data_IF_680981329964
#
_entry.id   IF_680981329964
#
_cell.length_a   1.000
_cell.length_b   1.000
_cell.length_c   1.000
_cell.angle_alpha   90.00
_cell.angle_beta   90.00
_cell.angle_gamma   90.00
#
_symmetry.space_group_name_H-M   'P 1'
#
loop_
_entity.id
_entity.type
_entity.pdbx_description
1 polymer ?
#
# COMPACT_ATOMS: atom_id res chain seq x y z
N UNK A 1 -0.51 -24.02 38.75
CA UNK A 1 -0.94 -22.89 37.77
C UNK A 1 0.57 -22.61 36.75
N UNK A 2 0.33 -22.95 35.35
CA UNK A 2 1.13 -22.97 34.25
C UNK A 2 1.73 -21.78 34.84
N UNK A 3 3.36 -22.09 34.57
CA UNK A 3 4.38 -20.93 34.07
C UNK A 3 4.32 -19.56 33.17
N UNK A 4 3.85 -18.39 33.03
CA UNK A 4 3.30 -17.26 32.66
C UNK A 4 4.50 -17.37 30.59
N UNK A 5 5.58 -18.22 30.53
CA UNK A 5 6.44 -18.36 29.88
C UNK A 5 5.40 -19.87 28.96
N UNK A 6 5.00 -20.55 29.72
CA UNK A 6 4.46 -21.30 28.93
C UNK A 6 2.82 -21.11 28.05
N UNK A 7 2.80 -20.27 29.09
CA UNK A 7 1.02 -19.59 28.57
C UNK A 7 1.20 -18.83 27.40
N UNK A 8 2.14 -17.98 27.49
CA UNK A 8 2.94 -16.88 26.08
C UNK A 8 3.30 -18.06 24.63
N UNK A 9 3.90 -19.32 25.39
CA UNK A 9 4.96 -19.80 24.34
C UNK A 9 3.58 -20.81 23.37
N UNK A 10 2.33 -21.27 23.90
CA UNK A 10 1.21 -21.94 23.55
C UNK A 10 0.33 -20.67 23.20
N UNK A 11 -0.28 -19.72 23.66
CA UNK A 11 -0.74 -18.42 22.59
C UNK A 11 -0.01 -18.45 21.51
N UNK A 12 1.12 -17.99 21.16
CA UNK A 12 1.97 -18.12 19.85
C UNK A 12 1.60 -19.18 19.15
N UNK A 13 1.46 -20.25 19.76
CA UNK A 13 1.03 -21.31 18.62
C UNK A 13 0.03 -21.50 18.08
N UNK A 14 -0.69 -21.23 18.91
CA UNK A 14 -2.26 -21.39 18.28
C UNK A 14 -2.81 -20.14 17.45
N UNK A 15 -1.89 -18.92 18.04
CA UNK A 15 -2.21 -17.73 16.95
C UNK A 15 -1.39 -18.31 15.59
N UNK A 16 -0.42 -18.78 15.57
CA UNK A 16 0.42 -19.58 14.39
C UNK A 16 -0.02 -20.27 13.67
N UNK A 17 -1.16 -21.40 14.17
CA UNK A 17 -1.88 -22.31 13.49
C UNK A 17 -3.11 -21.58 13.03
N UNK A 18 -3.52 -21.00 13.70
CA UNK A 18 -5.01 -19.90 12.66
C UNK A 18 -4.08 -19.17 11.96
N UNK A 19 -3.12 -18.45 11.89
CA UNK A 19 -2.54 -17.89 10.64
C UNK A 19 -2.20 -18.61 9.35
N UNK A 20 -1.81 -20.25 9.84
CA UNK A 20 -1.49 -21.05 8.95
C UNK A 20 -2.71 -21.54 8.19
N UNK A 21 -3.67 -21.35 8.56
CA UNK A 21 -4.66 -21.82 8.32
C UNK A 21 -5.42 -20.86 7.21
N UNK A 22 -5.34 -19.75 7.49
CA UNK A 22 -5.99 -18.45 6.77
C UNK A 22 -5.43 -18.65 5.48
N UNK A 23 -4.10 -18.71 5.69
CA UNK A 23 -2.56 -18.70 4.49
C UNK A 23 -3.03 -19.49 3.77
N UNK A 24 -3.39 -20.89 4.16
CA UNK A 24 -3.68 -22.28 3.05
C UNK A 24 -5.06 -21.95 2.39
N UNK A 25 -6.05 -20.76 2.92
CA UNK A 25 -7.34 -21.13 2.99
C UNK A 25 -6.85 -20.36 1.41
N UNK A 26 -6.46 -18.86 1.64
CA UNK A 26 -6.12 -18.06 0.63
C UNK A 26 -5.13 -18.49 -1.06
N UNK A 27 -4.60 -19.47 -0.24
CA UNK A 27 -3.38 -20.17 -1.38
C UNK A 27 -4.29 -21.32 -2.38
N UNK A 28 -5.39 -21.54 -2.06
CA UNK A 28 -6.13 -22.52 -2.72
C UNK A 28 -7.01 -21.50 -4.04
N UNK A 29 -7.43 -20.39 -3.42
CA UNK A 29 -7.89 -19.47 -4.36
C UNK A 29 -6.75 -19.07 -5.88
N UNK A 30 -7.61 -19.99 -7.02
CA UNK A 30 -6.97 -20.06 -8.57
C UNK A 30 -6.08 -18.53 -8.89
N UNK A 31 -7.39 -17.91 -8.44
CA UNK A 31 -6.35 -16.23 -9.06
C UNK A 31 -4.90 -15.88 -8.66
N UNK A 32 -4.80 -16.56 -7.99
CA UNK A 32 -2.99 -16.45 -6.90
C UNK A 32 -1.57 -17.31 -7.64
N UNK A 33 -2.49 -18.00 -8.48
CA UNK A 33 -1.53 -19.32 -9.47
C UNK A 33 -0.87 -18.68 -10.73
N UNK A 34 -1.96 -18.34 -11.53
CA UNK A 34 -2.07 -18.27 -13.06
C UNK A 34 -0.56 -17.51 -13.58
N UNK A 35 -0.33 -16.08 -12.92
CA UNK A 35 0.65 -15.45 -13.54
C UNK A 35 1.83 -15.86 -13.27
N UNK A 36 2.14 -16.56 -12.30
CA UNK A 36 3.53 -17.40 -11.77
C UNK A 36 3.73 -18.54 -12.46
N UNK A 37 3.15 -19.51 -13.13
CA UNK A 37 3.21 -20.47 -13.71
C UNK A 37 3.48 -20.37 -15.00
N UNK A 38 2.96 -18.89 -15.69
CA UNK A 38 3.53 -18.34 -16.47
C UNK A 38 5.35 -18.07 -17.05
N UNK A 39 6.03 -17.39 -16.06
CA UNK A 39 7.78 -17.27 -16.22
C UNK A 39 8.15 -18.77 -15.65
N UNK A 40 7.69 -19.72 -14.86
CA UNK A 40 8.07 -20.94 -14.75
C UNK A 40 8.44 -21.73 -15.59
N UNK A 41 7.20 -21.31 -16.83
CA UNK A 41 7.16 -22.28 -18.48
C UNK A 41 7.94 -21.89 -19.17
N UNK A 42 8.69 -21.07 -18.89
CA UNK A 42 10.13 -20.08 -19.93
C UNK A 42 11.48 -20.70 -19.78
N UNK A 43 11.63 -21.84 -18.71
CA UNK A 43 12.64 -22.44 -18.61
C UNK A 43 12.83 -23.54 -19.94
N UNK A 44 13.86 -23.39 -20.64
CA UNK A 44 14.61 -24.46 -21.46
C UNK A 44 15.12 -25.36 -21.04
N UNK A 45 15.25 -25.55 -19.98
CA UNK A 45 16.29 -26.73 -19.31
C UNK A 45 17.91 -26.42 -19.66
N UNK A 46 17.81 -25.19 -19.92
CA UNK A 46 19.46 -24.79 -19.79
C UNK A 46 19.66 -24.47 -18.40
N UNK A 47 20.99 -25.02 -17.94
CA UNK A 47 21.54 -24.09 -16.58
C UNK A 47 20.60 -24.42 -15.81
N UNK A 48 20.89 -24.24 -14.26
CA UNK A 48 20.13 -24.51 -13.06
C UNK A 48 19.05 -24.00 -12.90
N UNK A 49 18.13 -25.00 -12.51
CA UNK A 49 16.07 -25.07 -12.41
C UNK A 49 16.20 -23.81 -11.53
N UNK A 50 15.65 -22.73 -12.06
CA UNK A 50 14.62 -21.29 -11.11
C UNK A 50 14.15 -22.04 -9.55
N UNK A 51 14.21 -21.51 -8.87
CA UNK A 51 13.43 -21.41 -7.82
C UNK A 51 11.88 -20.97 -8.16
N UNK A 52 11.34 -22.04 -7.20
CA UNK A 52 9.61 -22.04 -7.82
C UNK A 52 9.00 -20.62 -6.89
N UNK A 53 8.83 -19.62 -8.18
CA UNK A 53 8.10 -18.48 -7.63
C UNK A 53 6.76 -18.85 -6.51
N UNK A 54 6.03 -19.98 -6.98
CA UNK A 54 4.74 -19.92 -6.06
C UNK A 54 5.31 -20.05 -4.43
N UNK A 55 6.19 -21.18 -4.14
CA UNK A 55 6.86 -21.14 -2.89
C UNK A 55 7.41 -19.90 -2.23
N UNK A 56 8.56 -19.34 -3.01
CA UNK A 56 9.05 -17.74 -2.42
C UNK A 56 7.27 -16.83 -2.54
N UNK A 57 6.28 -16.60 -3.15
CA UNK A 57 5.41 -15.87 -2.92
C UNK A 57 4.86 -16.03 -1.56
N UNK A 58 4.43 -17.58 -1.22
CA UNK A 58 3.92 -18.23 -0.14
C UNK A 58 4.75 -17.72 1.21
N UNK A 59 5.84 -17.68 1.02
CA UNK A 59 6.83 -17.33 1.67
C UNK A 59 6.79 -16.05 1.80
N UNK A 60 6.65 -15.20 1.11
CA UNK A 60 6.44 -13.47 1.49
C UNK A 60 5.05 -13.25 1.86
N UNK A 61 3.96 -14.15 1.98
CA UNK A 61 2.52 -13.99 2.24
C UNK A 61 2.83 -14.72 3.49
N UNK A 62 3.81 -15.04 4.14
CA UNK A 62 3.75 -15.64 5.74
C UNK A 62 4.76 -14.63 6.54
N UNK A 63 5.38 -14.63 5.32
CA UNK A 63 6.66 -13.17 6.09
C UNK A 63 5.74 -11.77 6.66
N UNK A 64 4.72 -11.62 6.00
CA UNK A 64 3.69 -10.92 6.17
C UNK A 64 2.58 -10.59 7.37
N UNK A 65 2.46 -11.95 7.32
CA UNK A 65 1.01 -12.96 8.32
C UNK A 65 1.47 -12.35 9.77
N UNK A 66 2.92 -13.42 9.81
CA UNK A 66 3.39 -13.62 11.24
C UNK A 66 4.34 -12.28 11.29
N UNK A 67 4.33 -11.34 10.64
CA UNK A 67 5.13 -9.95 11.05
C UNK A 67 6.58 -10.16 11.01
N UNK A 68 7.11 -10.85 10.28
CA UNK A 68 8.60 -11.42 9.89
C UNK A 68 9.31 -10.18 9.92
N UNK A 69 9.99 -9.26 10.53
CA UNK A 69 11.20 -8.17 9.95
C UNK A 69 11.60 -8.71 8.89
N UNK A 70 12.71 -8.74 8.47
CA UNK A 70 13.36 -9.23 8.20
C UNK A 70 13.34 -10.92 6.74
N UNK A 71 14.16 -10.42 5.46
CA UNK A 71 14.10 -12.00 5.07
C UNK A 71 15.18 -12.91 5.24
N UNK A 72 15.92 -12.62 6.46
CA UNK A 72 16.90 -13.26 7.02
C UNK A 72 15.89 -14.28 8.01
N UNK A 73 15.43 -13.40 8.65
CA UNK A 73 14.39 -14.15 9.61
C UNK A 73 13.94 -15.22 9.14
N UNK A 74 12.52 -14.58 7.83
CA UNK A 74 11.82 -15.89 7.29
C UNK A 74 12.83 -16.97 7.12
N UNK A 75 14.04 -16.34 6.48
CA UNK A 75 14.55 -17.54 5.61
C UNK A 75 15.63 -18.69 7.13
N UNK A 76 15.94 -17.92 7.66
CA UNK A 76 16.09 -18.51 9.14
C UNK A 76 14.99 -19.61 10.18
N UNK A 77 13.50 -18.78 9.89
CA UNK A 77 12.47 -19.53 10.06
C UNK A 77 11.66 -20.91 9.27
N UNK A 78 12.01 -20.57 8.05
CA UNK A 78 11.87 -21.72 7.05
C UNK A 78 12.58 -22.51 7.47
N UNK A 79 13.79 -22.59 7.65
CA UNK A 79 15.31 -23.37 8.03
C UNK A 79 14.82 -24.40 9.06
N UNK A 80 14.61 -23.85 10.08
CA UNK A 80 13.80 -24.92 11.72
C UNK A 80 12.21 -25.34 11.82
N UNK A 81 11.84 -24.12 11.33
CA UNK A 81 10.48 -24.27 11.61
C UNK A 81 9.87 -25.56 10.42
N UNK A 82 9.66 -26.76 10.22
CA UNK A 82 8.99 -27.60 9.48
C UNK A 82 7.51 -27.49 8.73
N UNK A 83 6.38 -27.08 9.48
CA UNK A 83 5.04 -26.29 9.00
C UNK A 83 5.19 -25.42 8.37
N UNK A 84 5.89 -24.38 8.72
CA UNK A 84 6.24 -23.18 7.98
C UNK A 84 6.72 -23.57 6.45
N UNK A 85 7.89 -24.23 6.58
CA UNK A 85 8.64 -24.64 5.20
C UNK A 85 7.64 -25.12 4.79
N UNK A 86 7.08 -26.39 5.23
CA UNK A 86 5.93 -27.52 4.46
C UNK A 86 5.00 -26.57 3.45
N UNK A 87 4.21 -25.21 4.68
CA UNK A 87 2.95 -24.66 3.98
C UNK A 87 3.89 -23.92 2.48
N UNK A 88 5.32 -23.09 2.70
CA UNK A 88 5.72 -22.84 1.55
C UNK A 88 6.10 -24.00 0.58
N UNK A 89 6.01 -25.06 0.42
CA UNK A 89 5.93 -25.96 -0.67
C UNK A 89 7.74 -26.57 -0.79
N UNK A 90 8.53 -26.57 0.29
CA UNK A 90 9.70 -27.06 0.70
C UNK A 90 9.62 -28.13 1.91
N UNK A 91 10.37 -29.55 1.27
CA UNK A 91 10.11 -30.48 1.90
C UNK A 91 11.36 -30.58 3.18
N UNK A 92 12.30 -30.37 2.29
CA UNK A 92 13.53 -29.94 3.69
C UNK A 92 13.95 -28.73 3.80
N UNK A 93 15.14 -28.40 4.97
CA UNK A 93 15.86 -27.30 5.02
C UNK A 93 16.74 -26.84 4.06
N UNK A 94 17.95 -27.57 3.56
CA UNK A 94 18.34 -26.79 1.82
C UNK A 94 17.28 -27.01 1.16
N UNK A 95 15.98 -27.59 0.88
CA UNK A 95 15.19 -27.27 -0.46
C UNK A 95 15.02 -25.70 -0.49
N UNK A 96 14.95 -24.79 1.31
CA UNK A 96 14.96 -23.26 1.21
C UNK A 96 15.87 -22.32 0.87
N UNK A 97 15.62 -21.91 -0.80
CA UNK A 97 16.11 -20.70 -1.08
C UNK A 97 16.64 -19.14 -0.01
N UNK A 98 18.10 -19.51 -0.95
CA UNK A 98 18.87 -18.48 -0.20
C UNK A 98 18.16 -17.24 0.05
N UNK A 99 18.67 -15.92 1.10
CA UNK A 99 18.33 -14.55 0.91
C UNK A 99 18.42 -13.74 -0.60
N UNK A 100 19.15 -14.13 -0.81
CA UNK A 100 19.72 -13.17 -1.98
C UNK A 100 18.97 -13.98 -3.49
N UNK A 101 18.11 -14.61 -3.34
CA UNK A 101 17.42 -15.56 -3.66
C UNK A 101 16.22 -15.29 -3.98
N UNK A 102 15.38 -14.65 -2.98
CA UNK A 102 14.48 -14.20 -2.12
C UNK A 102 14.36 -12.34 -3.00
N UNK A 103 15.15 -11.96 -2.48
CA UNK A 103 15.46 -10.70 -3.30
C UNK A 103 15.52 -10.94 -4.55
N UNK A 104 16.35 -11.20 -5.47
CA UNK A 104 15.91 -11.60 -6.45
C UNK A 104 14.25 -11.46 -7.39
N UNK A 105 13.68 -12.61 -6.58
CA UNK A 105 12.87 -12.79 -7.24
C UNK A 105 11.69 -11.62 -6.68
N UNK A 106 12.10 -10.81 -5.46
CA UNK A 106 11.23 -10.03 -5.26
C UNK A 106 10.99 -8.73 -6.22
N UNK A 107 12.19 -9.17 -6.80
CA UNK A 107 12.32 -7.27 -8.05
C UNK A 107 12.27 -8.18 -8.78
N UNK A 108 11.73 -9.02 -9.14
CA UNK A 108 11.19 -9.27 -10.54
C UNK A 108 9.35 -9.54 -10.64
N UNK A 109 9.18 -9.68 -9.06
CA UNK A 109 7.68 -9.69 -8.73
C UNK A 109 7.49 -7.85 -8.70
N UNK A 110 8.11 -7.32 -8.49
CA UNK A 110 7.94 -5.86 -8.41
C UNK A 110 7.99 -5.21 -9.98
N UNK A 111 9.32 -5.67 -10.56
CA UNK A 111 9.55 -5.28 -12.40
C UNK A 111 7.61 -5.70 -12.96
N UNK A 112 7.67 -7.31 -12.51
CA UNK A 112 6.37 -7.28 -13.04
C UNK A 112 5.01 -7.04 -12.86
N UNK A 113 4.49 -6.12 -12.01
CA UNK A 113 3.63 -5.69 -11.16
C UNK A 113 2.74 -6.41 -10.48
N UNK A 114 3.48 -7.94 -10.27
CA UNK A 114 2.67 -9.01 -9.79
C UNK A 114 2.00 -9.14 -8.82
N UNK A 115 2.00 -8.09 -7.74
CA UNK A 115 0.98 -7.71 -6.76
C UNK A 115 -0.06 -7.33 -6.88
N UNK A 116 0.11 -5.99 -7.81
CA UNK A 116 -0.68 -4.88 -8.12
C UNK A 116 -2.02 -5.37 -8.96
N UNK A 117 -1.46 -6.52 -10.03
CA UNK A 117 -2.56 -7.11 -10.97
C UNK A 117 -3.03 -7.85 -10.19
N UNK A 118 -2.58 -8.75 -9.31
CA UNK A 118 -3.52 -9.61 -8.81
C UNK A 118 -4.58 -9.37 -7.72
N UNK A 119 -3.95 -8.18 -6.71
CA UNK A 119 -4.77 -7.83 -6.07
C UNK A 119 -6.22 -7.00 -6.78
N UNK A 120 -5.79 -6.16 -7.94
CA UNK A 120 -6.73 -6.07 -8.73
C UNK A 120 -7.92 -6.83 -9.14
N UNK A 121 -7.51 -8.07 -9.88
CA UNK A 121 -8.23 -9.29 -10.23
C UNK A 121 -9.01 -9.96 -8.40
N UNK A 122 -8.31 -9.78 -7.05
CA UNK A 122 -9.35 -10.28 -5.90
C UNK A 122 -10.07 -9.17 -5.59
N UNK A 123 -9.99 -8.19 -5.82
CA UNK A 123 -11.02 -6.57 -5.59
C UNK A 123 -11.86 -6.95 -6.65
N UNK A 124 -11.88 -6.86 -7.76
CA UNK A 124 -13.17 -7.18 -9.15
C UNK A 124 -13.75 -8.46 -9.02
N UNK A 125 -13.31 -9.50 -8.24
CA UNK A 125 -14.18 -10.85 -7.99
C UNK A 125 -14.89 -11.11 -6.39
N UNK A 126 -14.34 -10.35 -5.62
CA UNK A 126 -15.24 -10.01 -4.37
C UNK A 126 -15.43 -9.05 -3.79
N UNK A 127 -15.69 -7.77 -4.51
CA UNK A 127 -15.93 -6.75 -4.48
C UNK A 127 -16.82 -6.00 -5.26
N UNK A 128 -16.31 -6.12 -6.72
CA UNK A 128 -16.89 -5.22 -8.01
C UNK A 128 -18.23 -5.34 -8.01
N UNK A 129 -19.59 -6.22 -7.35
CA UNK A 129 -20.75 -6.30 -7.13
C UNK A 129 -21.62 -5.39 -5.80
N UNK A 130 -19.92 -5.48 -4.75
CA UNK A 130 -20.46 -5.03 -3.63
C UNK A 130 -21.34 -3.64 -3.31
N UNK A 131 -21.89 -2.71 -3.10
CA UNK A 131 -22.11 -2.01 -2.90
C UNK A 131 -21.81 -1.12 -1.18
N UNK A 132 -20.62 -0.03 -1.16
CA UNK A 132 -20.36 0.03 0.07
C UNK A 132 -20.60 1.38 0.20
N UNK A 133 -20.57 1.87 1.61
CA UNK A 133 -21.41 3.20 2.00
C UNK A 133 -20.22 4.23 1.47
N UNK A 134 -19.34 3.86 2.04
CA UNK A 134 -18.04 5.10 2.58
C UNK A 134 -16.63 4.31 2.07
N UNK A 135 -15.46 5.21 0.96
CA UNK A 135 -14.19 5.04 1.33
C UNK A 135 -13.52 5.99 1.73
N UNK A 136 -12.48 5.37 3.06
CA UNK A 136 -12.04 6.50 3.52
C UNK A 136 -10.32 6.40 3.09
N UNK A 137 -10.06 7.42 2.97
CA UNK A 137 -8.72 8.15 2.41
C UNK A 137 -7.45 8.17 3.46
N UNK A 138 -6.40 7.79 3.43
CA UNK A 138 -5.43 7.99 4.49
C UNK A 138 -4.05 7.92 3.58
N UNK A 139 -2.99 8.28 4.67
CA UNK A 139 -1.74 8.30 4.13
C UNK A 139 -0.57 7.63 5.28
N UNK A 140 0.38 6.78 4.99
CA UNK A 140 1.24 6.05 5.94
C UNK A 140 2.14 6.54 5.40
N UNK A 141 3.59 6.54 6.29
CA UNK A 141 4.61 6.81 6.27
C UNK A 141 5.67 5.46 5.95
N UNK A 142 6.50 5.27 4.97
CA UNK A 142 6.91 4.41 4.11
C UNK A 142 8.96 4.17 4.32
N UNK A 143 9.16 3.94 5.65
CA UNK A 143 10.48 4.23 5.95
C UNK A 143 11.36 3.51 4.60
N UNK A 144 12.22 4.06 3.71
CA UNK A 144 13.11 2.90 3.20
C UNK A 144 14.47 3.48 3.58
N UNK A 145 15.46 2.38 2.82
CA UNK A 145 16.86 2.62 3.23
C UNK A 145 17.70 3.19 1.78
N UNK A 146 17.05 3.51 0.78
CA UNK A 146 17.12 4.05 0.03
C UNK A 146 17.63 5.00 -0.10
N UNK A 147 18.95 5.79 -0.89
CA UNK A 147 19.84 7.42 -0.32
C UNK A 147 18.56 8.25 -1.18
N UNK A 148 18.01 9.52 -0.10
CA UNK A 148 17.05 10.31 -0.47
C UNK A 148 17.96 10.93 -1.63
N UNK A 149 16.98 11.57 -2.40
CA UNK A 149 17.44 12.61 -3.24
C UNK A 149 18.03 13.73 -2.97
N UNK A 150 18.49 14.77 -3.71
CA UNK A 150 18.70 16.15 -2.92
C UNK A 150 17.51 16.80 -3.15
N UNK A 151 17.68 17.02 -2.07
CA UNK A 151 16.40 18.54 -1.45
C UNK A 151 16.88 19.70 -2.45
N UNK A 152 15.63 20.30 -2.96
CA UNK A 152 15.82 21.66 -3.50
C UNK A 152 16.92 22.66 -2.98
N UNK A 153 17.17 22.23 -1.61
CA UNK A 153 17.95 23.70 -0.92
C UNK A 153 19.70 22.87 -1.37
N UNK A 154 19.56 21.74 -1.19
CA UNK A 154 21.07 21.06 -1.47
C UNK A 154 21.30 21.15 -2.96
N UNK A 155 20.59 21.74 -3.75
CA UNK A 155 20.94 21.70 -5.44
C UNK A 155 21.61 23.16 -5.77
N UNK A 156 22.85 23.16 -6.42
CA UNK A 156 23.73 24.61 -6.11
C UNK A 156 22.72 25.74 -6.57
N UNK A 157 21.97 25.53 -7.64
CA UNK A 157 21.19 26.32 -8.51
C UNK A 157 19.80 26.67 -7.49
N UNK A 158 19.86 25.94 -6.25
CA UNK A 158 18.37 26.51 -6.00
C UNK A 158 18.05 27.89 -5.75
N UNK A 159 17.13 28.50 -6.10
CA UNK A 159 17.07 30.22 -5.99
C UNK A 159 15.56 30.47 -5.48
N UNK A 160 16.18 30.83 -3.82
CA UNK A 160 14.62 31.18 -2.98
C UNK A 160 13.73 32.31 -3.13
N UNK A 161 13.74 32.74 -4.05
CA UNK A 161 12.60 33.54 -5.39
C UNK A 161 12.09 32.59 -6.45
N UNK A 162 12.66 31.61 -7.04
CA UNK A 162 11.76 30.97 -7.38
C UNK A 162 9.84 30.11 -7.05
N UNK A 163 8.95 30.72 -7.60
CA UNK A 163 7.88 30.31 -7.57
C UNK A 163 8.15 28.63 -7.09
N UNK A 164 7.45 27.90 -6.03
CA UNK A 164 7.16 26.54 -5.66
C UNK A 164 6.86 25.76 -7.32
N UNK A 165 7.08 24.56 -7.50
CA UNK A 165 6.77 23.97 -8.65
C UNK A 165 4.78 23.58 -8.44
N UNK A 166 3.99 24.79 -9.88
CA UNK A 166 2.87 24.04 -9.07
C UNK A 166 2.47 23.00 -8.70
N UNK A 167 1.22 23.24 -7.80
CA UNK A 167 0.64 21.87 -7.48
C UNK A 167 0.03 20.86 -8.61
N UNK A 168 -0.35 19.90 -9.00
CA UNK A 168 -0.26 18.90 -9.72
C UNK A 168 -2.09 18.85 -9.95
N UNK A 169 -2.48 19.14 -8.70
CA UNK A 169 -4.00 19.19 -8.30
C UNK A 169 -4.59 20.16 -9.37
N UNK A 170 -4.32 20.87 -9.86
CA UNK A 170 -5.20 21.47 -10.89
C UNK A 170 -5.98 20.93 -12.07
N UNK A 171 -4.47 19.91 -12.53
CA UNK A 171 -4.37 19.12 -13.48
C UNK A 171 -4.74 18.03 -13.82
N UNK A 172 -4.69 17.38 -12.61
CA UNK A 172 -5.93 16.19 -12.61
C UNK A 172 -7.33 15.70 -12.70
N UNK A 173 -8.37 16.89 -12.49
CA UNK A 173 -9.54 17.06 -13.45
C UNK A 173 -9.22 16.52 -14.87
N UNK A 174 -9.80 15.78 -15.40
CA UNK A 174 -10.23 15.14 -17.04
C UNK A 174 -9.19 14.12 -17.64
N UNK A 175 -8.01 13.71 -16.19
CA UNK A 175 -6.85 12.94 -17.10
C UNK A 175 -7.59 11.46 -16.07
N UNK A 176 -7.05 10.54 -16.72
CA UNK A 176 -7.90 8.86 -16.09
C UNK A 176 -6.83 8.93 -15.10
N UNK A 177 -7.13 7.73 -13.93
CA UNK A 177 -6.47 7.40 -13.30
C UNK A 177 -4.80 6.99 -12.66
N UNK A 178 -4.81 6.32 -14.68
CA UNK A 178 -3.23 6.07 -14.62
C UNK A 178 -2.68 7.24 -15.16
N UNK A 179 -2.81 7.91 -15.85
CA UNK A 179 -2.02 8.69 -16.29
C UNK A 179 -1.60 9.59 -14.75
N UNK A 180 -2.64 10.42 -14.38
CA UNK A 180 -2.90 10.69 -12.51
C UNK A 180 -1.88 10.04 -11.63
N UNK A 181 -1.51 8.93 -11.76
CA UNK A 181 -0.54 8.15 -11.22
C UNK A 181 0.48 7.94 -11.53
N UNK A 182 0.98 7.94 -13.21
CA UNK A 182 2.35 7.78 -13.53
C UNK A 182 2.77 9.10 -13.06
N UNK A 183 1.99 10.25 -12.89
CA UNK A 183 2.81 12.06 -12.76
C UNK A 183 3.12 12.07 -11.63
N UNK A 184 2.68 11.07 -10.30
CA UNK A 184 3.13 11.28 -8.83
C UNK A 184 4.17 10.88 -8.74
N UNK A 185 5.62 11.65 -8.18
CA UNK A 185 6.86 11.26 -7.85
C UNK A 185 6.76 10.28 -6.71
N UNK A 186 8.04 9.50 -7.14
CA UNK A 186 7.90 7.94 -6.46
C UNK A 186 9.57 8.32 -5.71
N UNK A 187 10.14 9.09 -5.77
CA UNK A 187 11.86 9.12 -5.42
C UNK A 187 11.55 8.90 -3.78
N UNK A 188 12.50 8.43 -2.99
CA UNK A 188 12.94 8.28 -1.48
C UNK A 188 13.70 10.14 -1.65
N UNK A 189 12.56 10.53 -0.73
CA UNK A 189 12.90 11.92 0.32
C UNK A 189 12.62 11.84 1.31
N UNK A 190 13.28 13.38 1.96
CA UNK A 190 12.43 13.23 3.40
C UNK A 190 10.90 13.90 3.55
N UNK A 191 10.33 13.25 3.97
CA UNK A 191 8.65 13.68 4.93
C UNK A 191 8.59 14.12 6.12
N UNK A 192 8.15 15.19 6.68
CA UNK A 192 7.51 15.30 7.59
C UNK A 192 6.02 15.18 8.26
N UNK A 193 5.91 14.95 9.82
CA UNK A 193 4.76 14.62 9.78
C UNK A 193 4.66 15.47 11.87
N UNK A 194 3.34 15.46 12.06
CA UNK A 194 2.98 16.02 13.22
C UNK A 194 2.73 15.04 14.06
N UNK A 195 2.84 14.72 15.27
CA UNK A 195 2.05 13.25 16.41
C UNK A 195 1.47 14.22 16.61
N UNK A 196 0.58 13.72 17.56
CA UNK A 196 -0.52 13.89 18.27
C UNK A 196 -0.53 14.79 19.61
N UNK A 197 1.14 15.13 19.71
CA UNK A 197 1.79 16.00 20.91
C UNK A 197 2.07 17.46 20.10
N UNK A 198 1.82 17.57 18.74
CA UNK A 198 2.30 18.50 18.15
C UNK A 198 3.93 18.23 17.55
N UNK A 199 4.56 17.48 18.02
CA UNK A 199 5.94 16.83 17.88
C UNK A 199 5.92 16.87 16.12
N UNK A 200 7.44 17.57 15.63
CA UNK A 200 7.71 16.61 14.60
C UNK A 200 8.41 15.63 14.54
N UNK A 201 7.88 14.53 13.58
CA UNK A 201 8.56 12.98 12.69
C UNK A 201 9.06 13.26 11.89
N UNK A 202 9.90 13.32 11.17
CA UNK A 202 10.85 13.09 10.30
C UNK A 202 11.13 11.68 10.09
N UNK A 203 11.03 11.30 8.53
CA UNK A 203 11.39 9.85 7.79
C UNK A 203 11.69 10.01 6.31
N UNK A 204 12.41 9.14 6.31
CA UNK A 204 13.56 9.26 4.72
C UNK A 204 13.02 8.06 4.00
N UNK A 205 11.88 8.10 3.11
CA UNK A 205 11.35 7.25 2.28
C UNK A 205 10.11 7.80 1.45
N UNK A 206 9.24 7.20 1.19
CA UNK A 206 7.67 7.61 0.64
C UNK A 206 6.93 7.49 1.33
N UNK A 207 5.67 7.60 1.13
CA UNK A 207 4.24 7.52 1.30
C UNK A 207 3.65 6.54 0.95
N UNK A 208 2.62 5.68 1.33
CA UNK A 208 1.74 4.98 0.90
C UNK A 208 0.48 5.45 1.22
N UNK A 209 -0.17 6.06 -0.35
CA UNK A 209 -1.63 6.55 0.41
C UNK A 209 -2.87 5.02 -0.15
N UNK A 210 -3.51 5.44 1.00
CA UNK A 210 -4.41 4.01 0.18
C UNK A 210 -5.83 4.51 0.07
N UNK A 211 -7.24 3.76 -0.50
CA UNK A 211 -8.70 4.35 -0.08
C UNK A 211 -9.29 2.55 0.08
N UNK A 212 -10.19 3.18 1.77
CA UNK A 212 -10.31 1.70 2.10
C UNK A 212 -11.68 1.70 2.69
N UNK A 213 -12.30 0.69 2.91
CA UNK A 213 -13.81 -0.02 2.38
C UNK A 213 -14.34 0.72 4.10
N UNK A 214 -15.43 1.07 4.51
CA UNK A 214 -16.27 1.06 6.02
C UNK A 214 -15.76 -0.64 6.87
N UNK A 215 -15.16 -1.68 6.09
CA UNK A 215 -14.87 -3.03 6.10
C UNK A 215 -13.23 -3.23 6.48
N UNK A 216 -12.48 -1.85 6.14
CA UNK A 216 -10.98 -2.22 6.21
C UNK A 216 -10.38 -2.89 5.42
N UNK A 217 -10.90 -3.19 3.77
CA UNK A 217 -10.45 -3.55 2.43
C UNK A 217 -9.81 -2.35 1.96
N UNK A 218 -8.52 -2.59 1.61
CA UNK A 218 -8.15 -1.37 0.48
C UNK A 218 -8.72 -2.04 -0.79
N UNK A 219 -9.12 -0.62 -1.86
CA UNK A 219 -9.74 -0.84 -2.72
C UNK A 219 -8.92 -0.07 -4.01
N UNK A 220 -7.63 0.83 -3.35
CA UNK A 220 -7.10 1.77 -4.07
C UNK A 220 -5.56 2.39 -3.26
N UNK A 221 -4.85 2.24 -4.01
CA UNK A 221 -3.27 2.70 -3.47
C UNK A 221 -2.78 3.49 -4.29
N UNK A 222 -1.56 4.55 -3.30
CA UNK A 222 -0.47 4.97 -4.70
C UNK A 222 0.32 4.68 -3.39
N UNK A 223 1.83 5.11 -4.04
CA UNK A 223 3.08 4.88 -3.31
C UNK A 223 3.88 6.28 -4.15
N UNK A 224 3.82 7.46 -3.27
CA UNK A 224 4.88 8.64 -3.32
C UNK A 224 5.95 8.97 -2.80
N UNK A 225 6.41 9.97 -3.15
CA UNK A 225 7.38 10.75 -2.51
C UNK A 225 7.16 11.12 -1.13
N UNK A 226 8.12 10.97 -0.18
CA UNK A 226 7.73 11.57 1.71
C UNK A 226 7.16 12.99 1.66
N UNK A 227 7.83 13.92 0.95
CA UNK A 227 7.55 15.28 0.91
C UNK A 227 6.59 15.63 0.36
N UNK A 228 5.57 14.50 -0.64
CA UNK A 228 4.55 14.96 -1.62
C UNK A 228 3.24 15.33 -0.50
N UNK A 229 2.32 16.61 -0.65
CA UNK A 229 1.02 16.35 0.30
C UNK A 229 0.26 15.31 -0.40
N UNK A 230 -0.52 15.12 0.79
CA UNK A 230 -1.50 14.25 0.78
C UNK A 230 -2.65 14.47 -0.09
N UNK A 231 -3.10 15.46 -0.61
CA UNK A 231 -4.14 16.14 -1.34
C UNK A 231 -3.69 15.71 -3.05
N UNK A 232 -2.54 15.50 -3.60
CA UNK A 232 -2.37 15.36 -4.49
C UNK A 232 -2.37 14.20 -5.29
N UNK A 233 -2.83 12.88 -4.38
CA UNK A 233 -2.81 11.39 -4.45
C UNK A 233 -4.33 10.85 -4.51
N UNK A 234 -5.32 12.35 -4.14
CA UNK A 234 -6.62 11.79 -3.61
C UNK A 234 -7.68 11.73 -4.81
N UNK A 235 -7.30 12.53 -6.41
CA UNK A 235 -8.17 12.32 -7.38
C UNK A 235 -7.77 10.70 -7.78
N UNK A 236 -6.56 10.57 -8.02
CA UNK A 236 -6.27 9.40 -8.95
C UNK A 236 -7.03 8.07 -7.99
N UNK A 237 -6.92 7.82 -6.67
CA UNK A 237 -7.67 7.37 -6.11
C UNK A 237 -8.83 7.03 -5.45
N UNK A 238 -9.74 8.19 -5.79
CA UNK A 238 -10.91 7.92 -5.99
C UNK A 238 -11.55 7.69 -7.42
N UNK A 239 -10.75 8.37 -8.02
CA UNK A 239 -11.11 7.98 -9.83
C UNK A 239 -10.91 6.34 -9.86
N UNK A 240 -9.84 5.36 -9.45
CA UNK A 240 -9.68 4.15 -9.08
C UNK A 240 -10.70 3.59 -8.15
N UNK A 241 -11.32 4.05 -6.59
CA UNK A 241 -11.67 3.51 -5.81
C UNK A 241 -13.32 3.64 -7.15
N UNK A 242 -13.92 4.04 -7.77
CA UNK A 242 -15.22 4.65 -8.13
C UNK A 242 -15.02 3.72 -9.25
N UNK A 243 -14.10 3.26 -10.00
CA UNK A 243 -13.97 1.85 -11.12
C UNK A 243 -13.97 1.01 -10.53
N UNK A 244 -13.25 0.48 -9.16
CA UNK A 244 -13.77 -0.75 -8.60
C UNK A 244 -14.72 -1.30 -8.01
N UNK A 245 -15.27 -0.03 -6.91
CA UNK A 245 -16.52 -0.63 -6.10
C UNK A 245 -17.62 0.84 -6.44
N UNK A 246 -18.61 0.55 -6.48
CA UNK A 246 -19.83 1.49 -6.02
C UNK A 246 -19.71 2.13 -4.76
N UNK A 247 -19.69 3.01 -4.31
CA UNK A 247 -19.88 3.70 -3.04
C UNK A 247 -20.45 5.07 -3.22
N UNK A 248 -21.30 5.19 -1.80
CA UNK A 248 -21.87 7.04 -1.47
C UNK A 248 -21.31 8.36 -0.97
N UNK A 249 -20.07 7.52 -0.37
CA UNK A 249 -19.24 8.75 0.46
C UNK A 249 -18.07 8.41 0.58
N UNK A 250 -16.97 9.58 -0.20
CA UNK A 250 -15.46 9.55 -0.31
C UNK A 250 -15.30 10.75 1.34
N UNK A 251 -14.61 9.91 2.03
CA UNK A 251 -14.04 10.27 3.52
C UNK A 251 -12.28 10.43 3.44
N UNK A 252 -12.13 11.82 4.32
CA UNK A 252 -10.89 12.11 4.15
C UNK A 252 -10.92 13.34 5.18
N UNK A 253 -9.43 13.50 5.63
CA UNK A 253 -8.51 14.43 6.63
C UNK A 253 -9.20 15.76 6.34
N UNK A 254 -8.35 16.60 7.09
CA UNK A 254 -8.47 18.43 6.42
C UNK A 254 -6.91 18.80 5.67
N UNK A 255 -5.92 17.10 5.61
CA UNK A 255 -5.11 17.34 4.49
C UNK A 255 -5.49 17.22 2.88
N UNK A 256 -6.54 17.34 2.97
CA UNK A 256 -7.80 16.54 1.56
C UNK A 256 -8.45 18.06 1.17
N UNK A 257 -8.65 18.81 2.12
CA UNK A 257 -9.67 20.02 1.99
C UNK A 257 -8.89 20.69 0.47
N UNK A 258 -9.93 20.40 -0.69
CA UNK A 258 -9.69 21.44 -1.65
C UNK A 258 -10.96 21.34 -2.69
N UNK A 259 -11.12 22.30 -2.70
CA UNK A 259 -12.23 22.66 -3.71
C UNK A 259 -12.37 21.69 -5.71
N UNK A 260 -11.41 21.60 -5.71
CA UNK A 260 -10.80 20.57 -6.80
C UNK A 260 -11.88 19.11 -6.76
N UNK A 261 -11.14 18.68 -5.34
CA UNK A 261 -11.14 17.58 -5.33
C UNK A 261 -12.59 17.10 -4.40
N UNK A 262 -13.24 17.98 -4.08
CA UNK A 262 -14.50 18.06 -4.15
C UNK A 262 -15.50 17.90 -5.34
N UNK A 263 -15.27 18.69 -6.24
CA UNK A 263 -15.87 18.76 -7.72
C UNK A 263 -15.67 17.53 -8.54
N UNK A 264 -13.78 16.88 -8.10
CA UNK A 264 -13.88 15.47 -8.84
C UNK A 264 -15.03 14.62 -7.70
N UNK A 265 -15.25 14.44 -7.16
CA UNK A 265 -15.69 13.33 -6.35
C UNK A 265 -17.20 13.41 -6.54
N UNK A 266 -17.94 14.93 -6.67
CA UNK A 266 -19.17 14.91 -6.82
C UNK A 266 -19.39 14.49 -8.84
N UNK A 267 -18.92 14.68 -9.70
CA UNK A 267 -18.07 14.28 -10.94
C UNK A 267 -18.59 12.56 -11.02
N UNK A 268 -17.79 12.10 -10.28
CA UNK A 268 -17.76 10.52 -10.37
C UNK A 268 -18.93 9.84 -9.50
N UNK A 269 -19.61 10.94 -8.76
CA UNK A 269 -20.94 10.79 -8.36
C UNK A 269 -21.03 10.15 -6.97
N UNK A 270 -19.67 10.81 -6.19
CA UNK A 270 -19.70 10.17 -4.75
C UNK A 270 -19.97 11.57 -3.73
N UNK A 271 -20.51 11.64 -2.89
CA UNK A 271 -20.27 12.83 -1.85
C UNK A 271 -19.17 12.87 -0.72
N UNK A 272 -17.99 14.07 -0.75
CA UNK A 272 -16.92 14.04 -0.16
C UNK A 272 -17.11 14.79 1.26
N UNK A 273 -17.40 13.96 1.80
CA UNK A 273 -16.89 14.35 3.34
C UNK A 273 -15.61 14.40 3.97
N UNK A 274 -14.93 15.88 3.93
CA UNK A 274 -13.87 15.98 3.80
C UNK A 274 -13.84 16.75 5.56
N UNK A 275 -12.77 16.57 6.17
CA UNK A 275 -12.72 18.04 7.07
C UNK A 275 -12.45 19.59 6.69
N UNK A 276 -12.90 20.10 7.12
CA UNK A 276 -12.40 21.80 7.11
C UNK A 276 -11.33 22.03 7.18
N UNK A 277 -9.89 22.45 6.61
CA UNK A 277 -8.64 23.17 6.91
C UNK A 277 -8.88 23.90 8.02
N UNK A 278 -8.97 24.46 9.42
CA UNK A 278 -8.66 25.60 9.23
C UNK A 278 -7.86 26.88 9.66
N UNK A 279 -6.30 26.00 9.41
CA UNK A 279 -5.41 26.60 8.99
C UNK A 279 -5.61 27.60 7.53
N UNK A 280 -6.12 27.53 6.29
CA UNK A 280 -6.83 28.71 5.91
C UNK A 280 -7.44 30.02 6.41
N UNK A 281 -6.94 30.62 7.11
CA UNK A 281 -7.74 31.68 7.49
C UNK A 281 -8.21 32.83 6.35
N UNK A 282 -8.44 32.17 5.59
CA UNK A 282 -9.44 32.78 4.29
C UNK A 282 -10.86 32.27 4.04
N UNK A 283 -11.70 33.14 4.72
CA UNK A 283 -12.72 33.23 4.36
C UNK A 283 -13.64 31.97 4.43
N UNK A 284 -14.63 31.55 5.52
CA UNK A 284 -15.44 31.39 5.59
C UNK A 284 -16.66 30.67 4.69
N UNK A 285 -16.65 31.65 3.68
CA UNK A 285 -17.35 31.57 2.23
C UNK A 285 -16.77 30.34 0.93
N UNK A 286 -15.44 30.28 1.42
CA UNK A 286 -14.44 29.23 0.61
C UNK A 286 -15.44 27.54 0.74
N UNK A 287 -15.59 27.39 1.47
CA UNK A 287 -16.48 26.11 1.68
C UNK A 287 -18.01 25.75 1.39
N UNK A 288 -18.85 26.49 1.52
CA UNK A 288 -20.06 26.51 0.79
C UNK A 288 -21.18 25.95 1.91
N UNK A 289 -20.64 25.46 2.96
CA UNK A 289 -21.56 24.77 3.76
C UNK A 289 -20.97 25.40 5.15
N UNK A 290 -21.86 26.50 5.91
CA UNK A 290 -21.79 26.83 7.54
C UNK A 290 -22.04 25.63 8.74
N UNK A 291 -20.91 25.44 9.35
CA UNK A 291 -21.18 24.08 10.39
C UNK A 291 -22.48 24.27 11.22
N UNK A 292 -23.63 25.41 10.95
CA UNK A 292 -24.94 25.90 10.96
C UNK A 292 -26.22 24.87 10.39
N UNK A 293 -25.55 24.80 8.90
CA UNK A 293 -26.18 23.68 7.95
C UNK A 293 -26.14 22.62 8.11
N UNK A 294 -25.42 22.15 8.85
CA UNK A 294 -25.23 20.30 9.39
C UNK A 294 -25.17 19.85 10.59
N UNK A 295 -26.51 20.61 10.96
CA UNK A 295 -27.73 20.23 11.88
C UNK A 295 -28.58 20.02 12.09
#
# INVERSE_FOLDING_TARGET
VMPTRTIIRELKIRANATAYKSIQKFLRQKAVIKPLDLEYARWKGNGRKPADRLSICKAFILKMTLNIPTTKDLVSRLQTESLARRLCGWSTPGAVPSESRFSVVFAEFARLGFVAHWYEDFVAQNHGDIHVDTISYDSAPIPVRARAVATRREVAEWDPDQPEPPSRLPEQPGRSAQENLSDLPQDCDWGCKLDSHGKKKNWKGGKLHVAVTSAGFPVAWAYTSASMHDSQAMIPLAQQAAERVPHYFDLADAAYDSRIIRSVCEELGTIPLIDVNRRWNGDAAHNGMSLTEAK
#
